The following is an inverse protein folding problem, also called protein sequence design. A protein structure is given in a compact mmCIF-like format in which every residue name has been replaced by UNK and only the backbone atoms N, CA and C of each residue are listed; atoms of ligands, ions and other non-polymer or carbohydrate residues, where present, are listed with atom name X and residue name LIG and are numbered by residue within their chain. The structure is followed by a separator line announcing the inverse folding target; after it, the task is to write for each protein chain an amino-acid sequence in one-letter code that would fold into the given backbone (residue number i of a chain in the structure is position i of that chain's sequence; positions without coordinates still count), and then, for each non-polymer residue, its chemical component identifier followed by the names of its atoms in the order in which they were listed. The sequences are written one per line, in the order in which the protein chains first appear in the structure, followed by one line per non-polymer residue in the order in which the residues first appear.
data_IF_027011079083
#
_entry.id   IF_027011079083
#
_cell.length_a   1.000
_cell.length_b   1.000
_cell.length_c   1.000
_cell.angle_alpha   90.00
_cell.angle_beta   90.00
_cell.angle_gamma   90.00
#
_symmetry.space_group_name_H-M   'P 1'
#
loop_
_entity.id
_entity.type
_entity.pdbx_description
1 polymer ?
#
# COMPACT_ATOMS: atom_id res chain seq x y z
N UNK A 1 -18.33 1.58 -2.24
CA UNK A 1 -17.60 1.43 -2.81
C UNK A 1 -17.03 0.28 -3.10
N UNK A 2 -17.15 -0.93 -2.40
CA UNK A 2 -16.51 -2.38 -2.29
C UNK A 2 -17.05 -2.69 -3.03
N UNK A 3 -18.79 -2.74 -3.41
CA UNK A 3 -20.06 -3.35 -4.15
C UNK A 3 -19.67 -3.22 -5.21
N UNK A 4 -19.25 -1.62 -5.54
CA UNK A 4 -19.22 -1.25 -7.20
C UNK A 4 -18.04 -1.76 -7.39
N UNK A 5 -17.21 -1.38 -7.19
CA UNK A 5 -15.65 -2.41 -7.14
C UNK A 5 -16.10 -3.85 -7.77
N UNK A 6 -16.50 -4.87 -7.09
CA UNK A 6 -16.52 -5.56 -7.05
C UNK A 6 -17.16 -6.13 -8.42
N UNK A 7 -18.34 -5.36 -9.00
CA UNK A 7 -19.13 -5.10 -9.95
C UNK A 7 -18.45 -5.29 -11.16
N UNK A 8 -17.26 -3.84 -10.97
CA UNK A 8 -16.82 -3.67 -12.04
C UNK A 8 -15.59 -4.73 -12.65
N UNK A 9 -15.04 -5.66 -11.71
CA UNK A 9 -14.17 -6.87 -11.91
C UNK A 9 -14.87 -7.65 -12.22
N UNK A 10 -16.28 -7.99 -12.46
CA UNK A 10 -16.48 -9.48 -12.67
C UNK A 10 -15.96 -9.61 -14.58
N UNK A 11 -16.67 -8.38 -15.37
CA UNK A 11 -16.07 -8.66 -16.76
C UNK A 11 -15.16 -7.85 -17.11
N UNK A 12 -14.29 -7.57 -16.14
CA UNK A 12 -12.87 -6.72 -16.43
C UNK A 12 -12.14 -7.52 -17.08
N UNK A 13 -11.23 -6.38 -18.08
CA UNK A 13 -10.31 -7.34 -19.10
C UNK A 13 -8.89 -7.61 -18.63
N UNK A 14 -9.15 -8.66 -17.53
CA UNK A 14 -7.64 -9.36 -17.18
C UNK A 14 -6.68 -9.84 -18.00
N UNK A 15 -5.17 -9.41 -18.06
CA UNK A 15 -4.17 -9.74 -18.50
C UNK A 15 -2.93 -10.30 -17.90
N UNK A 16 -2.20 -10.50 -18.05
CA UNK A 16 -0.80 -11.24 -17.79
C UNK A 16 -0.32 -10.08 -16.80
N UNK A 17 0.07 -10.65 -15.54
CA UNK A 17 0.48 -9.35 -14.76
C UNK A 17 2.07 -9.24 -14.66
N UNK A 18 2.79 -10.46 -15.30
CA UNK A 18 4.17 -10.45 -15.35
C UNK A 18 4.73 -9.01 -16.24
N UNK A 19 3.95 -8.73 -17.36
CA UNK A 19 4.22 -7.68 -18.28
C UNK A 19 4.54 -5.91 -17.28
N UNK A 20 4.03 -6.46 -15.99
CA UNK A 20 4.26 -5.09 -14.79
C UNK A 20 5.89 -5.40 -13.99
N UNK A 21 6.07 -6.61 -14.21
CA UNK A 21 7.58 -6.71 -13.40
C UNK A 21 8.86 -6.61 -13.99
N UNK A 22 10.09 -6.22 -13.41
CA UNK A 22 10.82 -6.53 -14.13
C UNK A 22 11.50 -7.39 -14.22
N UNK A 23 12.57 -7.85 -15.06
CA UNK A 23 12.95 -9.21 -15.39
C UNK A 23 13.19 -10.18 -14.79
N UNK A 24 13.65 -10.41 -13.42
CA UNK A 24 13.86 -10.85 -12.51
C UNK A 24 12.72 -11.19 -11.49
N UNK A 25 11.70 -10.42 -11.33
CA UNK A 25 10.59 -10.65 -10.11
C UNK A 25 9.47 -11.17 -11.52
N UNK A 26 9.52 -11.03 -12.68
CA UNK A 26 8.73 -11.85 -14.02
C UNK A 26 8.75 -13.48 -13.60
N UNK A 27 9.76 -13.75 -13.31
CA UNK A 27 10.08 -15.16 -12.86
C UNK A 27 9.70 -16.06 -11.86
N UNK A 28 9.37 -15.29 -11.24
CA UNK A 28 8.54 -15.35 -9.86
C UNK A 28 7.19 -15.19 -9.17
N UNK A 29 6.70 -14.43 -10.45
CA UNK A 29 5.25 -14.13 -10.73
C UNK A 29 4.15 -14.76 -11.60
N UNK A 30 2.83 -15.26 -11.33
CA UNK A 30 1.93 -15.99 -11.69
C UNK A 30 0.97 -15.01 -10.92
N UNK A 31 -0.16 -14.03 -12.17
CA UNK A 31 -1.01 -13.37 -11.68
C UNK A 31 -1.70 -13.12 -13.11
N UNK A 32 -3.25 -12.38 -12.62
CA UNK A 32 -3.63 -11.57 -13.85
C UNK A 32 -3.63 -9.91 -12.90
N UNK A 33 -3.33 -8.82 -13.73
CA UNK A 33 -3.83 -7.46 -13.77
C UNK A 33 -4.86 -6.99 -14.56
N UNK A 34 -5.32 -5.91 -14.30
CA UNK A 34 -6.16 -5.14 -14.97
C UNK A 34 -4.92 -4.05 -16.07
N UNK A 35 -5.50 -3.79 -17.22
CA UNK A 35 -4.73 -2.80 -18.65
C UNK A 35 -5.14 -1.61 -17.19
N UNK A 36 -3.92 -0.45 -17.38
CA UNK A 36 -3.87 0.88 -16.58
C UNK A 36 -4.76 1.24 -16.49
N UNK A 37 -5.38 1.74 -17.80
CA UNK A 37 -6.11 2.56 -18.39
C UNK A 37 -7.76 2.22 -18.89
N UNK A 38 -7.93 0.99 -18.30
CA UNK A 38 -9.16 0.54 -18.54
C UNK A 38 -10.18 1.24 -17.69
N UNK A 39 -11.26 0.97 -18.19
CA UNK A 39 -12.68 2.02 -17.48
C UNK A 39 -12.68 1.17 -15.69
N UNK A 40 -12.33 0.02 -15.82
CA UNK A 40 -12.37 -0.44 -14.26
C UNK A 40 -11.74 -0.52 -13.19
N UNK A 41 -10.06 -0.13 -14.14
CA UNK A 41 -8.93 0.45 -13.47
C UNK A 41 -8.96 1.89 -12.82
N UNK A 42 -9.57 3.24 -14.01
CA UNK A 42 -9.87 3.94 -13.78
C UNK A 42 -10.86 4.44 -12.52
N UNK A 43 -11.63 3.47 -12.31
CA UNK A 43 -12.70 3.91 -11.27
C UNK A 43 -12.07 2.98 -9.95
N UNK A 44 -11.38 2.17 -9.94
CA UNK A 44 -11.04 1.48 -8.67
C UNK A 44 -9.74 2.49 -8.32
N UNK A 45 -8.98 3.00 -9.61
CA UNK A 45 -8.16 4.03 -8.59
C UNK A 45 -8.63 5.36 -7.90
N UNK A 46 -9.56 5.80 -8.35
CA UNK A 46 -10.41 7.14 -8.05
C UNK A 46 -11.02 6.42 -6.43
N UNK A 47 -11.46 5.15 -6.37
CA UNK A 47 -12.21 4.99 -5.28
C UNK A 47 -10.82 4.58 -4.06
N UNK A 48 -9.95 4.35 -4.51
CA UNK A 48 -8.60 3.95 -3.56
C UNK A 48 -8.40 5.15 -2.89
N UNK A 49 -7.85 6.14 -4.38
CA UNK A 49 -7.47 7.45 -3.67
C UNK A 49 -8.65 8.40 -2.77
N UNK A 50 -9.52 8.46 -3.48
CA UNK A 50 -10.41 9.23 -2.42
C UNK A 50 -10.55 8.64 -0.96
N UNK A 51 -10.34 7.07 -0.66
CA UNK A 51 -10.30 6.43 0.43
C UNK A 51 -9.12 6.86 1.18
N UNK A 52 -8.02 7.06 0.46
CA UNK A 52 -6.96 7.71 1.08
C UNK A 52 -6.49 9.05 1.70
N UNK A 53 -7.02 9.75 0.98
CA UNK A 53 -7.45 11.31 1.22
C UNK A 53 -7.84 11.69 2.39
N UNK A 54 -9.29 10.60 2.56
CA UNK A 54 -10.52 10.42 3.66
C UNK A 54 -9.32 10.18 5.18
N UNK A 55 -8.25 9.39 4.65
CA UNK A 55 -7.76 8.85 5.98
C UNK A 55 -6.62 9.30 6.56
N UNK A 56 -6.89 10.24 8.14
CA UNK A 56 -6.08 10.70 8.52
C UNK A 56 -4.76 9.66 9.01
N UNK A 57 -5.47 8.93 9.59
CA UNK A 57 -4.12 7.53 10.14
C UNK A 57 -3.06 7.02 8.79
N UNK A 58 -3.46 7.30 7.73
CA UNK A 58 -2.67 7.38 6.00
C UNK A 58 -2.07 8.51 5.96
N UNK A 59 -2.76 9.64 5.99
CA UNK A 59 -2.00 10.64 6.16
C UNK A 59 -0.37 10.43 6.74
N UNK A 60 -0.96 10.66 8.14
CA UNK A 60 0.27 10.69 9.31
C UNK A 60 1.52 9.85 9.37
N UNK A 61 0.71 8.18 8.91
CA UNK A 61 1.64 7.41 9.10
C UNK A 61 2.41 7.35 7.80
N UNK A 62 2.21 7.96 6.28
CA UNK A 62 2.99 7.59 5.12
C UNK A 62 3.83 9.47 4.93
N UNK A 63 2.87 10.34 5.56
CA UNK A 63 3.13 11.26 4.69
C UNK A 63 3.47 11.86 3.20
N UNK A 64 2.56 11.90 2.04
CA UNK A 64 2.95 11.68 1.39
C UNK A 64 3.02 12.33 0.45
N UNK A 65 3.62 12.40 -0.65
CA UNK A 65 3.92 13.54 -1.65
C UNK A 65 3.69 13.30 -2.88
N UNK A 66 3.95 11.96 -3.25
CA UNK A 66 4.02 11.02 -4.44
C UNK A 66 3.31 9.86 -4.38
N UNK A 67 1.82 9.86 -4.77
CA UNK A 67 1.13 8.27 -5.08
C UNK A 67 1.36 7.82 -6.57
N UNK A 68 2.35 6.43 -7.01
CA UNK A 68 1.83 5.90 -7.71
C UNK A 68 0.60 5.30 -7.73
N UNK A 69 -0.29 5.69 -9.14
CA UNK A 69 -1.30 5.30 -9.77
C UNK A 69 -1.86 4.06 -9.29
N UNK A 70 -2.56 3.66 -8.50
CA UNK A 70 -3.10 1.89 -7.99
C UNK A 70 -3.12 1.46 -9.02
N UNK A 71 -2.49 0.12 -8.82
CA UNK A 71 -3.10 -0.84 -9.84
C UNK A 71 -3.50 -2.33 -9.07
N UNK A 72 -4.62 -3.06 -10.32
CA UNK A 72 -5.00 -3.60 -9.78
C UNK A 72 -4.83 -5.49 -10.51
N UNK A 73 -4.65 -5.90 -9.17
CA UNK A 73 -4.35 -7.60 -9.33
C UNK A 73 -5.64 -8.75 -9.16
N UNK A 74 -5.60 -9.56 -9.55
CA UNK A 74 -6.20 -10.93 -9.30
C UNK A 74 -5.42 -12.37 -9.60
N UNK A 75 -5.26 -13.10 -8.16
CA UNK A 75 -5.12 -13.86 -8.32
C UNK A 75 -5.74 -15.14 -7.92
N UNK A 76 -6.36 -16.10 -9.05
CA UNK A 76 -7.08 -17.11 -8.73
C UNK A 76 -6.81 -18.37 -8.57
N UNK A 77 -7.50 -19.48 -8.31
CA UNK A 77 -7.24 -20.95 -7.33
C UNK A 77 -6.28 -21.64 -8.41
N UNK A 78 -5.64 -21.52 -9.92
CA UNK A 78 -4.83 -22.33 -10.14
C UNK A 78 -3.26 -22.19 -10.35
N UNK A 79 -2.89 -21.72 -8.40
CA UNK A 79 -1.96 -21.45 -7.87
C UNK A 79 -0.88 -20.31 -8.49
N UNK A 80 -2.16 -18.99 -8.68
CA UNK A 80 -1.53 -17.80 -8.67
C UNK A 80 -0.78 -17.66 -7.63
N UNK A 81 0.38 -16.52 -7.76
CA UNK A 81 1.12 -16.60 -6.77
C UNK A 81 2.65 -15.41 -7.26
N UNK A 82 2.96 -14.57 -6.22
CA UNK A 82 4.16 -13.98 -6.76
C UNK A 82 5.17 -13.64 -5.14
N UNK A 83 5.74 -14.74 -5.71
CA UNK A 83 7.37 -14.80 -4.97
C UNK A 83 7.78 -14.11 -4.35
N UNK A 84 9.07 -14.34 -3.67
CA UNK A 84 9.53 -13.58 -2.63
C UNK A 84 10.43 -12.57 -3.91
N UNK A 85 10.31 -11.23 -3.34
CA UNK A 85 11.13 -10.20 -4.44
C UNK A 85 11.14 -8.39 -3.64
N UNK A 86 11.78 -7.58 -3.63
CA UNK A 86 11.77 -6.41 -3.24
C UNK A 86 11.09 -5.56 -5.08
N UNK A 87 10.45 -4.58 -4.13
CA UNK A 87 9.81 -3.76 -5.03
C UNK A 87 10.86 -2.85 -5.55
N UNK A 88 10.86 -2.13 -7.06
CA UNK A 88 11.71 -1.76 -7.77
C UNK A 88 11.80 0.16 -7.00
N UNK A 89 13.44 0.41 -7.15
CA UNK A 89 13.12 1.56 -6.12
C UNK A 89 12.38 3.24 -6.74
N UNK A 90 12.77 2.90 -8.00
CA UNK A 90 11.90 4.03 -8.84
C UNK A 90 11.12 3.79 -9.78
N UNK A 91 9.54 4.29 -10.00
CA UNK A 91 8.69 3.96 -10.64
C UNK A 91 8.38 4.88 -11.47
N UNK A 92 8.11 5.23 -12.93
CA UNK A 92 7.86 6.18 -13.98
C UNK A 92 6.45 5.80 -13.45
N UNK A 93 5.72 7.08 -13.16
CA UNK A 93 4.10 7.19 -13.14
C UNK A 93 3.69 7.40 -15.10
N UNK A 94 2.88 6.39 -15.60
CA UNK A 94 2.36 6.17 -17.07
C UNK A 94 1.57 7.31 -17.60
N UNK A 95 0.57 7.65 -16.74
CA UNK A 95 0.09 8.53 -16.68
C UNK A 95 -0.03 10.02 -16.56
N UNK A 96 1.16 10.19 -15.56
CA UNK A 96 1.87 11.53 -15.22
C UNK A 96 2.71 12.00 -15.78
N UNK A 97 3.88 10.67 -16.38
CA UNK A 97 4.88 10.64 -17.09
C UNK A 97 6.37 10.74 -15.90
N UNK A 98 5.79 11.18 -14.71
CA UNK A 98 7.00 11.31 -13.44
C UNK A 98 7.26 10.21 -13.00
N UNK A 99 8.61 10.52 -12.01
CA UNK A 99 9.53 9.07 -11.58
C UNK A 99 8.44 9.44 -9.71
N UNK A 100 8.45 7.92 -9.15
CA UNK A 100 7.74 8.26 -7.65
C UNK A 100 9.15 7.24 -7.33
N UNK A 101 9.81 7.86 -6.44
CA UNK A 101 10.27 6.78 -5.32
C UNK A 101 9.84 5.92 -4.28
N UNK A 102 9.14 4.72 -4.46
CA UNK A 102 9.31 3.89 -3.58
C UNK A 102 9.35 3.96 -2.17
N UNK A 103 9.15 5.18 -1.46
CA UNK A 103 9.51 4.42 0.11
C UNK A 103 8.69 3.91 1.05
N UNK A 104 7.36 3.84 0.36
CA UNK A 104 6.17 3.34 0.65
C UNK A 104 5.26 2.21 -0.44
N UNK A 105 5.32 0.94 -0.04
CA UNK A 105 4.96 -0.13 -0.57
C UNK A 105 3.08 0.28 0.45
N UNK A 106 2.17 -0.10 -0.80
CA UNK A 106 0.86 -0.23 -0.76
C UNK A 106 0.04 -1.26 -1.08
N UNK A 107 -1.13 -2.15 0.07
CA UNK A 107 -1.94 -3.29 -0.64
C UNK A 107 -3.29 -3.09 -0.04
N UNK A 108 -3.93 -3.07 -0.54
CA UNK A 108 -5.66 -2.36 -0.68
C UNK A 108 -6.10 -3.74 -1.02
N UNK A 109 -6.68 -4.44 0.33
CA UNK A 109 -7.64 -5.61 0.02
C UNK A 109 -9.07 -5.46 -0.56
N UNK A 110 -9.34 -6.26 -1.47
CA UNK A 110 -10.69 -6.01 -1.94
C UNK A 110 -11.35 -7.65 -1.94
N UNK A 111 -10.80 -8.37 -1.57
CA UNK A 111 -11.73 -9.65 -1.44
C UNK A 111 -11.33 -9.99 0.38
N UNK A 112 -12.60 -10.31 0.48
CA UNK A 112 -12.81 -10.78 2.08
C UNK A 112 -11.76 -11.60 2.27
N UNK A 113 -11.07 -12.09 3.51
CA UNK A 113 -10.10 -13.03 3.61
C UNK A 113 -10.68 -14.18 3.57
N UNK A 114 -12.14 -14.78 4.25
CA UNK A 114 -12.81 -16.03 4.17
C UNK A 114 -12.98 -16.08 2.76
N UNK A 115 -13.17 -15.72 1.78
CA UNK A 115 -13.42 -15.70 0.11
C UNK A 115 -12.43 -16.37 -0.53
N UNK A 116 -11.39 -16.43 0.42
CA UNK A 116 -10.22 -17.71 -1.14
C UNK A 116 -9.28 -18.30 0.35
N UNK A 117 -8.26 -19.15 -0.11
CA UNK A 117 -7.68 -19.68 0.34
C UNK A 117 -6.45 -19.93 -0.30
N UNK A 118 -5.42 -19.50 0.90
CA UNK A 118 -3.94 -19.33 0.55
C UNK A 118 -3.98 -17.42 0.37
N UNK A 119 -2.58 -16.78 -0.75
CA UNK A 119 -2.87 -15.60 -0.90
C UNK A 119 -2.35 -14.43 0.29
N UNK A 120 -1.67 -14.70 1.27
CA UNK A 120 -1.42 -13.90 2.17
C UNK A 120 -0.29 -13.50 1.73
N UNK A 121 -0.41 -12.19 1.93
CA UNK A 121 0.90 -11.03 1.81
C UNK A 121 1.71 -11.58 2.62
N UNK A 122 3.28 -11.74 2.62
CA UNK A 122 4.14 -11.84 3.81
C UNK A 122 4.99 -11.53 3.58
N UNK A 123 5.42 -10.55 4.75
CA UNK A 123 6.11 -9.66 4.69
C UNK A 123 7.28 -9.94 5.54
N UNK A 124 8.57 -9.68 4.67
CA UNK A 124 10.08 -10.34 5.26
C UNK A 124 10.44 -9.18 6.40
N UNK A 125 10.75 -9.61 8.01
CA UNK A 125 11.97 -8.50 8.43
C UNK A 125 13.10 -8.96 7.91
N UNK A 126 13.79 -7.31 8.06
CA UNK A 126 15.39 -7.26 7.61
C UNK A 126 16.09 -8.34 8.92
N UNK A 127 17.19 -8.77 8.61
CA UNK A 127 17.53 -9.76 9.17
C UNK A 127 17.22 -10.73 10.04
N UNK A 128 15.78 -11.69 9.81
CA UNK A 128 15.27 -12.92 10.31
C UNK A 128 14.93 -13.60 9.10
N UNK A 129 15.49 -15.21 8.89
CA UNK A 129 15.24 -15.52 7.73
C UNK A 129 14.17 -16.33 7.96
N UNK A 130 13.47 -16.31 9.41
CA UNK A 130 12.43 -16.97 8.96
C UNK A 130 10.83 -16.42 9.69
N UNK A 131 10.94 -15.07 10.26
CA UNK A 131 10.13 -14.31 10.77
C UNK A 131 9.41 -13.58 9.26
N UNK A 132 8.36 -14.03 8.66
CA UNK A 132 7.28 -13.08 8.03
C UNK A 132 5.96 -12.86 9.12
N UNK A 133 6.06 -12.43 8.58
CA UNK A 133 4.32 -11.47 8.98
C UNK A 133 3.23 -12.01 7.78
N UNK A 134 2.38 -13.08 8.61
CA UNK A 134 1.41 -13.06 7.07
C UNK A 134 -0.07 -12.19 7.60
N UNK A 135 -0.26 -11.85 6.25
CA UNK A 135 -1.44 -10.64 6.11
C UNK A 135 -2.40 -10.88 5.39
N UNK A 136 -3.45 -10.86 6.27
CA UNK A 136 -4.92 -11.67 4.86
C UNK A 136 -6.00 -10.51 5.58
N UNK A 137 -6.20 -9.42 5.39
CA UNK A 137 -7.19 -8.30 6.06
C UNK A 137 -8.53 -8.15 5.36
N UNK A 138 -9.72 -7.81 5.94
CA UNK A 138 -10.67 -7.38 5.51
C UNK A 138 -10.85 -6.70 3.70
N UNK A 139 -11.80 -7.19 3.27
CA UNK A 139 -11.82 -5.71 1.96
C UNK A 139 -11.89 -4.29 2.53
N UNK A 140 -11.65 -3.46 1.79
CA UNK A 140 -11.08 -2.30 2.41
C UNK A 140 -9.88 -1.97 3.21
N UNK A 141 -9.89 -2.44 3.50
CA UNK A 141 -8.55 -2.47 4.78
C UNK A 141 -7.52 -2.31 3.66
N UNK A 142 -6.48 -1.18 3.89
CA UNK A 142 -5.07 -1.15 3.87
C UNK A 142 -4.11 -1.82 4.36
N UNK A 143 -2.60 -2.16 4.02
CA UNK A 143 -1.69 -2.47 4.79
C UNK A 143 -0.65 -1.51 4.04
N UNK A 144 0.64 -0.50 4.67
CA UNK A 144 1.56 -0.56 4.24
C UNK A 144 2.56 -0.47 4.78
N UNK A 145 3.89 -1.23 3.98
CA UNK A 145 5.23 -1.19 4.55
C UNK A 145 6.51 -0.65 3.78
N UNK A 146 7.45 -0.80 4.25
CA UNK A 146 8.56 -0.12 3.75
C UNK A 146 9.03 -0.70 2.11
N UNK A 147 9.20 0.29 1.22
CA UNK A 147 9.45 -0.08 0.06
C UNK A 147 10.90 -1.27 -0.31
N UNK A 148 11.79 -1.31 0.72
CA UNK A 148 12.96 -2.09 0.49
C UNK A 148 12.67 -3.50 1.15
N UNK A 149 11.33 -3.72 2.12
CA UNK A 149 11.04 -4.76 2.05
C UNK A 149 10.96 -6.04 1.08
N UNK A 150 11.53 -7.47 1.74
CA UNK A 150 11.41 -8.80 0.68
C UNK A 150 9.52 -8.79 1.63
N UNK A 151 8.92 -9.46 0.05
CA UNK A 151 7.97 -9.74 0.33
C UNK A 151 7.20 -10.69 -0.95
N UNK A 152 6.07 -11.30 -0.56
CA UNK A 152 5.77 -12.34 -1.25
C UNK A 152 3.94 -12.74 -1.25
N UNK A 153 3.28 -12.80 -2.24
CA UNK A 153 1.81 -13.30 -2.18
C UNK A 153 2.10 -15.17 -2.46
N UNK A 154 1.54 -15.53 -1.64
CA UNK A 154 1.44 -16.80 -1.55
C UNK A 154 0.26 -17.44 -2.07
N UNK A 155 0.58 -18.62 -2.83
CA UNK A 155 0.00 -19.26 -3.87
C UNK A 155 -1.64 -19.46 -2.96
N UNK A 156 -2.30 -19.05 -4.10
CA UNK A 156 -4.01 -18.96 -4.07
C UNK A 156 -4.36 -20.66 -4.29
N UNK A 157 -5.03 -21.19 -3.53
CA UNK A 157 -5.42 -22.63 -3.66
C UNK A 157 -6.96 -22.54 -4.06
N UNK A 158 -7.83 -21.72 -3.56
CA UNK A 158 -9.34 -21.52 -3.63
C UNK A 158 -9.68 -20.04 -3.65
N UNK A 159 -10.92 -19.69 -4.44
CA UNK A 159 -11.52 -18.85 -4.64
C UNK A 159 -10.34 -17.80 -5.54
N UNK A 160 -10.85 -16.20 -5.08
CA UNK A 160 -10.25 -15.40 -5.84
C UNK A 160 -9.54 -14.14 -4.96
N UNK A 161 -8.73 -13.79 -5.15
CA UNK A 161 -7.68 -12.72 -4.43
C UNK A 161 -7.85 -11.59 -4.94
N UNK A 162 -8.42 -10.65 -4.68
CA UNK A 162 -8.27 -9.51 -5.29
C UNK A 162 -7.87 -7.97 -4.52
N UNK A 163 -6.67 -7.28 -4.99
CA UNK A 163 -5.89 -5.99 -4.32
C UNK A 163 -5.36 -5.16 -5.40
N UNK A 164 -5.31 -4.01 -4.69
CA UNK A 164 -5.07 -2.68 -5.25
C UNK A 164 -3.45 -2.25 -4.86
N UNK A 165 -2.51 -2.56 -5.73
CA UNK A 165 -1.28 -2.55 -5.17
C UNK A 165 -0.70 -0.58 -5.54
N UNK A 166 0.27 -0.32 -4.88
CA UNK A 166 0.54 0.64 -5.47
C UNK A 166 2.04 1.31 -4.42
N UNK A 167 2.76 2.52 -4.88
CA UNK A 167 3.81 3.00 -4.16
C UNK A 167 3.66 4.80 -4.14
N UNK A 168 4.26 4.74 -2.65
CA UNK A 168 4.33 5.77 -2.65
C UNK A 168 5.57 6.91 -2.13
N UNK A 169 5.91 7.91 -2.68
CA UNK A 169 7.13 8.92 -2.58
C UNK A 169 6.83 9.43 -1.15
N UNK A 170 7.10 9.13 -0.15
CA UNK A 170 7.24 10.21 1.42
C UNK A 170 8.09 11.44 1.34
N UNK A 171 7.13 12.34 1.62
CA UNK A 171 7.90 13.90 2.49
C UNK A 171 8.61 13.53 3.31
N UNK A 172 8.92 12.48 3.93
CA UNK A 172 9.63 12.37 4.73
C UNK A 172 10.66 10.69 4.46
N UNK A 173 11.97 10.75 4.01
CA UNK A 173 12.53 9.36 3.11
C UNK A 173 12.94 8.51 4.16
N UNK A 174 12.79 9.09 5.45
CA UNK A 174 14.05 7.93 6.66
C UNK A 174 12.53 6.68 7.42
N UNK A 175 12.28 5.49 7.15
CA UNK A 175 11.37 5.34 7.61
C UNK A 175 11.26 5.49 9.55
N UNK A 176 12.63 5.28 9.93
CA UNK A 176 12.43 6.18 11.43
C UNK A 176 11.87 7.15 11.84
N UNK A 177 12.23 7.88 11.36
CA UNK A 177 11.64 9.35 11.42
C UNK A 177 10.51 9.40 10.43
N UNK A 178 9.67 8.99 10.32
CA UNK A 178 8.28 8.64 9.80
C UNK A 178 7.95 8.25 11.24
N UNK A 179 7.71 7.10 11.63
CA UNK A 179 7.74 6.54 12.73
C UNK A 179 7.92 7.33 13.60
N UNK A 180 8.36 7.97 14.04
CA UNK A 180 8.79 8.72 15.28
C UNK A 180 7.48 9.77 14.89
N UNK A 181 7.80 10.51 14.02
CA UNK A 181 6.48 11.36 13.76
C UNK A 181 4.84 10.96 13.69
N UNK A 182 4.79 9.76 13.40
CA UNK A 182 3.47 9.24 13.27
C UNK A 182 3.12 8.77 15.29
N UNK A 183 4.19 8.68 16.12
CA UNK A 183 3.86 8.14 17.15
C UNK A 183 3.89 9.36 18.13
N UNK A 184 4.33 10.70 17.39
CA UNK A 184 4.33 11.83 18.16
C UNK A 184 2.70 12.46 17.85
N UNK A 185 2.33 12.27 16.56
CA UNK A 185 1.27 12.94 16.13
C UNK A 185 -0.19 11.77 16.67
N UNK A 186 0.46 10.72 16.83
CA UNK A 186 -0.95 10.18 17.48
C UNK A 186 -1.20 10.10 19.43
N UNK A 187 0.29 10.46 19.64
CA UNK A 187 0.11 10.89 21.22
C UNK A 187 -0.37 12.29 21.42
N UNK A 188 0.24 13.20 20.89
CA UNK A 188 -0.57 15.01 20.44
C UNK A 188 -2.17 14.68 20.34
N UNK A 189 -2.62 13.68 19.46
CA UNK A 189 -3.95 13.71 19.14
C UNK A 189 -4.90 12.68 19.92
N UNK A 190 -4.49 11.70 21.11
CA UNK A 190 -4.68 11.15 22.27
C UNK A 190 -4.95 12.14 23.31
N UNK A 191 -4.01 13.06 23.40
CA UNK A 191 -3.83 14.02 24.58
C UNK A 191 -4.50 14.94 24.40
N UNK A 192 -4.97 15.62 22.96
CA UNK A 192 -5.84 16.68 22.58
C UNK A 192 -7.40 16.19 23.00
N UNK A 193 -8.09 15.03 22.65
CA UNK A 193 -8.92 14.25 23.25
C UNK A 193 -9.45 14.33 24.25
N UNK A 194 -8.40 13.64 25.48
CA UNK A 194 -8.39 14.08 26.44
C UNK A 194 -8.24 14.82 27.30
N UNK A 195 -7.60 16.15 26.93
CA UNK A 195 -7.31 17.49 28.03
C UNK A 195 -6.76 18.75 27.07
N UNK A 196 -7.94 18.76 26.50
CA UNK A 196 -7.86 19.83 24.89
C UNK A 196 -7.32 21.33 25.67
N UNK A 197 -7.46 21.28 26.79
CA UNK A 197 -6.86 22.85 27.56
C UNK A 197 -5.44 22.69 28.03
N UNK A 198 -4.77 21.52 27.78
CA UNK A 198 -3.58 21.00 28.43
C UNK A 198 -2.39 22.37 27.71
N UNK A 199 -1.66 23.04 28.51
CA UNK A 199 -0.75 24.20 27.64
C UNK A 199 0.15 23.30 27.10
N UNK A 200 0.91 22.04 27.51
CA UNK A 200 1.29 21.42 26.74
C UNK A 200 1.26 20.93 25.26
N UNK A 201 -0.29 20.92 24.51
CA UNK A 201 -0.60 20.66 23.86
C UNK A 201 0.13 21.53 23.01
N UNK A 202 -0.08 23.19 22.50
CA UNK A 202 1.01 23.79 21.83
C UNK A 202 2.35 23.58 21.60
N UNK A 203 3.24 23.43 22.96
CA UNK A 203 4.75 22.99 22.27
C UNK A 203 5.02 21.75 21.61
N UNK A 204 4.23 20.87 21.94
CA UNK A 204 4.33 19.57 21.55
C UNK A 204 3.97 19.61 19.77
N UNK A 205 2.48 20.12 19.31
CA UNK A 205 2.19 20.27 18.34
C UNK A 205 3.53 21.21 17.50
N UNK A 206 4.06 22.15 17.86
CA UNK A 206 5.64 22.85 17.60
C UNK A 206 6.37 22.06 16.92
N UNK A 207 6.62 21.25 18.22
CA UNK A 207 7.97 20.31 17.82
C UNK A 207 7.44 19.05 16.77
N UNK A 208 6.31 18.93 16.74
CA UNK A 208 6.14 17.94 15.46
C UNK A 208 6.18 18.54 14.28
N UNK A 209 5.85 19.82 13.99
CA UNK A 209 5.39 20.55 12.66
C UNK A 209 6.90 21.01 12.61
N UNK A 210 7.83 21.34 13.49
CA UNK A 210 9.60 21.75 13.10
C UNK A 210 10.13 20.35 13.10
N UNK A 211 10.09 19.15 13.15
CA UNK A 211 10.49 17.93 12.85
C UNK A 211 10.35 18.03 11.37
N UNK A 212 8.47 17.63 11.35
CA UNK A 212 8.28 17.57 9.88
C UNK A 212 9.23 18.96 8.86
N UNK A 213 9.67 20.03 9.17
CA UNK A 213 10.08 20.84 8.66
C UNK A 213 11.48 20.35 8.18
N UNK A 214 11.84 20.09 9.24
CA UNK A 214 13.65 19.50 9.70
C UNK A 214 13.95 18.28 8.24
N UNK A 215 12.75 16.99 8.23
CA UNK A 215 12.76 16.09 8.22
C UNK A 215 12.11 15.84 6.35
N UNK A 216 11.46 16.58 5.94
CA UNK A 216 10.59 16.86 4.77
C UNK A 216 11.68 17.27 3.73
N UNK A 217 11.41 16.71 2.32
CA UNK A 217 12.16 16.46 1.12
C UNK A 217 11.04 17.00 0.09
N UNK A 218 10.89 17.89 -0.43
CA UNK A 218 10.28 18.68 -1.56
C UNK A 218 10.40 18.52 -2.83
#
# INVERSE_FOLDING_TARGET
ALMQAHKLLQDAPWGDGRMSAGSQSARVKSNEQLPFDCVASRAIQSMVLDGLENSNTFFSAVLPHRIYTPRINRYAANQHFYGQHVDGAIRRNLQTGEYVRTDVSCTVFLSEPDSYEGGELQIHQSGQSEAAHSIKLPAGSAIIYTGDTVHEVRPVTRGVRLAAFFWIQSLVRCPVQRELLFDLDNNITAMRERAPDTPELTPLTGTYHNLLRMWSQT
#
